data_IF_809287707874
#
_entry.id   IF_809287707874
#
_cell.length_a   1.000
_cell.length_b   1.000
_cell.length_c   1.000
_cell.angle_alpha   90.00
_cell.angle_beta   90.00
_cell.angle_gamma   90.00
#
_symmetry.space_group_name_H-M   'P 1'
#
loop_
_entity.id
_entity.type
_entity.pdbx_description
1 polymer ?
#
# COMPACT_ATOMS: atom_id res chain seq x y z
N UNK A 1 -12.72 -9.47 -11.24
CA UNK A 1 -13.33 -7.92 -10.50
C UNK A 1 -12.86 -7.28 -9.03
N UNK A 2 -12.66 -8.15 -8.37
CA UNK A 2 -13.18 -7.56 -7.16
C UNK A 2 -11.32 -7.13 -6.67
N UNK A 3 -9.86 -7.64 -7.02
CA UNK A 3 -9.03 -7.79 -6.67
C UNK A 3 -8.34 -6.52 -7.96
N UNK A 4 -8.85 -6.01 -8.95
CA UNK A 4 -8.56 -4.89 -10.20
C UNK A 4 -9.10 -4.07 -9.16
N UNK A 5 -10.41 -3.96 -9.25
CA UNK A 5 -10.99 -2.31 -8.65
C UNK A 5 -10.36 -2.15 -7.23
N UNK A 6 -10.21 -3.05 -6.65
CA UNK A 6 -9.10 -3.27 -5.03
C UNK A 6 -7.92 -1.93 -5.53
N UNK A 7 -7.03 -2.72 -6.52
CA UNK A 7 -5.65 -1.96 -6.91
C UNK A 7 -5.87 -0.73 -7.54
N UNK A 8 -6.59 -0.29 -8.45
CA UNK A 8 -7.32 0.71 -8.72
C UNK A 8 -7.46 1.60 -7.92
N UNK A 9 -8.26 1.28 -6.79
CA UNK A 9 -8.94 2.32 -5.84
C UNK A 9 -7.79 2.79 -4.78
N UNK A 10 -6.72 1.64 -4.68
CA UNK A 10 -5.67 2.10 -4.00
C UNK A 10 -4.38 2.80 -4.12
N UNK A 11 -4.22 2.91 -5.85
CA UNK A 11 -3.81 3.48 -6.03
C UNK A 11 -4.57 5.32 -6.34
N UNK A 12 -5.80 5.30 -6.39
CA UNK A 12 -6.47 6.68 -6.45
C UNK A 12 -6.67 7.60 -5.16
N UNK A 13 -6.61 6.03 -4.03
CA UNK A 13 -6.95 7.19 -2.33
C UNK A 13 -5.30 7.37 -1.97
N UNK A 14 -4.38 6.37 -2.26
CA UNK A 14 -3.30 6.97 -2.05
C UNK A 14 -2.51 8.38 -2.81
N UNK A 15 -2.50 8.55 -4.11
CA UNK A 15 -2.42 9.69 -4.74
C UNK A 15 -3.78 10.64 -3.88
N UNK A 16 -4.70 10.55 -3.60
CA UNK A 16 -5.56 11.32 -3.01
C UNK A 16 -5.49 12.21 -1.97
N UNK A 17 -4.89 10.61 -0.61
CA UNK A 17 -4.53 11.00 0.38
C UNK A 17 -3.26 11.94 0.35
N UNK A 18 -2.38 11.77 -0.25
CA UNK A 18 -0.86 12.28 0.04
C UNK A 18 -0.84 13.53 -0.97
N UNK A 19 -2.15 14.08 -1.66
CA UNK A 19 -2.19 15.37 -2.28
C UNK A 19 -3.02 16.08 -0.76
N UNK A 20 -3.97 15.23 -0.24
CA UNK A 20 -4.19 16.46 1.20
C UNK A 20 -3.53 16.49 2.29
N UNK A 21 -2.48 15.49 2.42
CA UNK A 21 -1.33 15.37 3.68
C UNK A 21 -0.22 16.47 3.15
N UNK A 22 -0.11 16.37 1.94
CA UNK A 22 0.89 17.85 1.52
C UNK A 22 0.24 19.31 1.65
N UNK A 23 -0.88 19.08 0.97
CA UNK A 23 -1.61 20.54 1.16
C UNK A 23 -1.55 20.78 2.64
N UNK A 24 -2.40 20.11 3.47
CA UNK A 24 -2.89 20.31 4.84
C UNK A 24 -1.34 20.45 5.71
N UNK A 25 -0.37 19.41 5.44
CA UNK A 25 1.03 19.14 6.40
C UNK A 25 1.98 20.54 5.97
N UNK A 26 1.98 21.25 4.66
CA UNK A 26 2.70 21.89 4.21
C UNK A 26 3.91 20.89 4.32
N UNK A 27 4.24 19.68 4.43
CA UNK A 27 5.27 18.95 3.91
C UNK A 27 5.14 18.33 2.71
N UNK A 28 6.64 18.13 2.30
CA UNK A 28 6.93 17.70 0.88
C UNK A 28 6.66 15.89 1.41
N UNK A 29 6.06 15.06 0.05
CA UNK A 29 6.35 14.02 0.63
C UNK A 29 7.42 13.14 0.33
N UNK A 30 8.36 13.60 -0.04
CA UNK A 30 10.27 13.65 0.04
C UNK A 30 10.65 14.69 0.55
N UNK A 31 11.03 14.99 1.43
CA UNK A 31 11.42 16.15 1.90
C UNK A 31 13.31 16.49 1.95
N UNK A 32 14.09 15.17 1.36
CA UNK A 32 15.45 15.27 0.79
C UNK A 32 14.99 15.89 -0.42
N UNK A 33 16.25 16.76 -0.96
CA UNK A 33 16.36 17.28 -1.91
C UNK A 33 17.29 16.72 -2.62
N UNK A 34 17.67 15.71 -2.22
CA UNK A 34 18.88 14.46 -3.52
C UNK A 34 17.95 13.42 -3.61
N UNK A 35 16.70 12.91 -3.27
CA UNK A 35 16.16 11.86 -3.40
C UNK A 35 15.56 12.38 -5.43
N UNK A 36 15.13 11.12 -6.58
CA UNK A 36 14.95 11.24 -7.11
C UNK A 36 13.21 11.43 -7.29
N UNK A 37 12.84 12.50 -8.19
CA UNK A 37 11.15 12.67 -8.12
C UNK A 37 10.45 11.58 -8.70
N UNK A 38 10.86 10.37 -9.07
CA UNK A 38 10.45 8.79 -9.53
C UNK A 38 10.46 7.76 -8.07
N UNK A 39 11.12 8.36 -6.90
CA UNK A 39 11.23 7.69 -5.55
C UNK A 39 9.85 7.36 -5.01
N UNK A 40 8.95 8.48 -4.86
CA UNK A 40 7.54 8.09 -4.01
C UNK A 40 6.43 8.11 -5.22
N UNK A 41 6.40 8.04 -6.76
CA UNK A 41 5.68 6.88 -7.64
C UNK A 41 5.35 5.72 -7.36
N UNK A 42 7.16 5.44 -7.29
CA UNK A 42 8.28 4.00 -7.80
C UNK A 42 7.63 3.26 -6.17
N UNK A 43 7.56 3.67 -4.89
CA UNK A 43 7.26 3.06 -3.79
C UNK A 43 5.84 2.70 -4.03
N UNK A 44 4.92 3.75 -3.99
CA UNK A 44 3.46 3.80 -4.12
C UNK A 44 3.04 2.72 -4.97
N UNK A 45 3.81 2.59 -6.54
CA UNK A 45 3.49 1.41 -7.39
C UNK A 45 4.32 0.06 -6.62
N UNK A 46 5.03 -0.59 -6.09
CA UNK A 46 5.41 -1.02 -5.01
C UNK A 46 4.55 -1.98 -4.63
N UNK A 47 4.10 -0.89 -3.62
CA UNK A 47 3.01 -1.13 -2.54
C UNK A 47 1.68 -1.38 -2.99
N UNK A 48 1.38 -1.06 -4.10
CA UNK A 48 0.07 -1.10 -4.89
C UNK A 48 0.49 -2.74 -5.40
N UNK A 49 1.54 -3.23 -6.16
CA UNK A 49 1.73 -4.36 -6.60
C UNK A 49 2.08 -5.63 -5.77
N UNK A 50 1.91 -5.11 -4.43
CA UNK A 50 2.13 -6.03 -3.73
C UNK A 50 0.89 -6.60 -2.92
N UNK A 51 -0.15 -5.80 -2.70
CA UNK A 51 -1.23 -5.17 -2.33
C UNK A 51 -1.79 -6.13 -3.10
N UNK A 52 -1.92 -6.11 -4.31
CA UNK A 52 -2.76 -7.01 -5.58
C UNK A 52 -2.31 -7.85 -5.97
N UNK A 53 -1.64 -8.26 -5.68
CA UNK A 53 -1.04 -9.98 -5.97
C UNK A 53 -1.51 -10.35 -5.07
N UNK A 54 -1.23 -10.11 -3.93
CA UNK A 54 -1.65 -10.66 -2.62
C UNK A 54 -2.98 -11.09 -2.41
N UNK A 55 -4.07 -10.25 -2.85
CA UNK A 55 -4.97 -9.97 -2.88
C UNK A 55 -5.83 -11.16 -4.25
N UNK A 56 -5.08 -11.14 -5.09
CA UNK A 56 -5.07 -12.08 -6.26
C UNK A 56 -5.21 -13.41 -5.89
N UNK A 57 -3.79 -13.88 -5.28
CA UNK A 57 -3.63 -14.85 -4.51
C UNK A 57 -4.81 -15.39 -3.54
N UNK A 58 -4.97 -14.72 -2.32
CA UNK A 58 -5.71 -14.35 -1.73
C UNK A 58 -7.50 -14.97 -1.89
N UNK A 59 -7.91 -14.09 -3.37
CA UNK A 59 -8.90 -14.31 -3.81
C UNK A 59 -9.08 -15.57 -4.24
N UNK A 60 -8.14 -16.02 -5.23
CA UNK A 60 -8.15 -17.31 -5.91
C UNK A 60 -8.31 -18.61 -5.28
N UNK A 61 -7.43 -18.40 -3.70
CA UNK A 61 -7.36 -19.80 -2.71
C UNK A 61 -8.88 -19.57 -2.08
N UNK A 62 -9.44 -18.69 -1.94
CA UNK A 62 -10.95 -18.69 -1.11
C UNK A 62 -11.87 -18.35 -2.50
N UNK A 63 -11.64 -18.76 -3.55
CA UNK A 63 -12.68 -19.37 -4.61
C UNK A 63 -12.81 -20.72 -4.47
N UNK A 64 -11.84 -21.41 -3.71
CA UNK A 64 -11.86 -23.04 -3.50
C UNK A 64 -12.75 -23.25 -2.29
N UNK A 65 -12.38 -22.21 -0.87
CA UNK A 65 -12.59 -22.38 0.21
C UNK A 65 -14.13 -21.88 0.51
N UNK A 66 -14.73 -21.19 -0.56
CA UNK A 66 -15.79 -20.18 -0.40
C UNK A 66 -15.88 -18.93 0.82
N UNK A 67 -14.70 -18.64 1.20
CA UNK A 67 -14.50 -17.62 2.14
C UNK A 67 -12.87 -17.20 1.86
N UNK A 68 -13.16 -15.72 2.28
CA UNK A 68 -12.16 -15.14 2.23
C UNK A 68 -11.29 -14.82 3.60
N UNK A 69 -10.46 -15.39 4.00
CA UNK A 69 -9.76 -15.05 5.62
C UNK A 69 -9.41 -14.04 5.74
N UNK A 70 -9.91 -12.92 6.91
CA UNK A 70 -8.82 -11.86 7.06
C UNK A 70 -7.80 -11.65 7.25
N UNK A 71 -7.23 -12.92 7.94
CA UNK A 71 -6.01 -12.58 8.18
C UNK A 71 -4.53 -12.50 7.32
N UNK A 72 -4.80 -12.97 5.78
CA UNK A 72 -3.73 -13.15 5.02
C UNK A 72 -4.18 -11.79 4.42
N UNK A 73 -5.41 -10.91 4.39
CA UNK A 73 -5.39 -10.02 3.81
C UNK A 73 -5.01 -8.52 4.82
N UNK A 74 -4.87 -8.92 5.73
CA UNK A 74 -4.28 -7.64 6.92
C UNK A 74 -2.70 -8.14 6.47
N UNK A 75 -2.31 -9.67 6.80
CA UNK A 75 -0.48 -9.73 6.20
C UNK A 75 -0.10 -9.06 4.93
N UNK A 76 -1.51 -9.27 3.66
CA UNK A 76 -0.93 -8.33 2.43
C UNK A 76 -1.06 -6.85 2.81
N UNK A 77 -1.85 -6.34 3.74
CA UNK A 77 -1.69 -4.49 4.28
C UNK A 77 -0.76 -4.49 4.45
N UNK A 78 -0.08 -4.58 5.73
CA UNK A 78 1.37 -4.88 6.30
C UNK A 78 2.64 -5.11 5.24
N UNK A 79 1.98 -6.38 4.13
CA UNK A 79 3.37 -6.51 3.10
C UNK A 79 3.04 -5.45 2.32
N UNK A 80 2.36 -4.69 1.78
CA UNK A 80 2.05 -3.44 0.87
C UNK A 80 2.74 -2.50 2.13
N UNK A 81 2.54 -1.59 2.88
CA UNK A 81 3.48 -1.25 4.09
C UNK A 81 5.28 -1.15 3.85
N UNK A 82 5.48 -2.01 4.00
CA UNK A 82 6.82 -3.28 4.28
C UNK A 82 7.42 -2.77 2.59
N UNK A 83 6.39 -3.06 2.23
CA UNK A 83 6.85 -3.11 0.22
C UNK A 83 7.79 -1.21 -0.10
N UNK A 84 6.51 -0.89 0.29
CA UNK A 84 6.82 0.70 0.52
C UNK A 84 8.03 1.44 1.40
N UNK A 85 8.41 1.13 2.20
CA UNK A 85 9.55 1.60 3.31
C UNK A 85 10.56 0.49 2.51
N UNK A 86 10.84 -0.76 2.24
CA UNK A 86 12.25 -1.34 1.99
C UNK A 86 12.56 -0.88 0.23
N UNK A 87 11.53 -0.67 -0.35
CA UNK A 87 11.74 -0.23 -1.77
C UNK A 87 12.33 1.25 -1.67
N UNK A 88 11.41 2.39 -1.11
CA UNK A 88 12.12 3.30 -0.07
C UNK A 88 13.22 3.45 0.09
N UNK A 89 14.31 2.41 0.82
CA UNK A 89 15.46 1.87 1.15
C UNK A 89 16.41 2.07 0.01
N UNK A 90 15.88 0.93 -0.75
CA UNK A 90 16.75 0.50 -1.47
C UNK A 90 16.66 1.73 -1.95
N UNK A 91 16.25 2.12 -2.82
CA UNK A 91 16.32 3.47 -3.27
C UNK A 91 17.30 4.40 -3.23
N UNK A 92 17.28 4.65 -2.21
CA UNK A 92 18.06 6.20 -1.06
C UNK A 92 19.01 5.56 -1.40
N UNK A 93 19.60 4.21 -0.27
CA UNK A 93 21.18 3.35 -0.77
C UNK A 93 21.73 3.36 -1.94
N UNK A 94 20.75 3.59 -3.69
CA UNK A 94 21.39 3.55 -4.50
C UNK A 94 21.71 4.67 -4.90
N UNK A 95 20.89 5.90 -4.28
CA UNK A 95 21.09 6.99 -4.67
C UNK A 95 22.11 7.91 -4.28
N UNK A 96 23.24 6.79 -3.34
CA UNK A 96 24.70 7.15 -2.81
C UNK A 96 24.40 7.04 -1.27
N UNK A 97 23.53 6.91 -0.69
CA UNK A 97 23.32 7.14 0.88
C UNK A 97 23.73 6.07 1.40
N UNK A 98 24.12 6.19 2.75
CA UNK A 98 24.87 5.30 3.67
C UNK A 98 23.66 4.68 4.21
N UNK A 99 24.19 3.26 4.53
CA UNK A 99 23.56 1.87 4.67
C UNK A 99 22.23 2.35 6.01
N UNK A 100 23.19 2.77 7.39
CA UNK A 100 22.47 3.49 8.20
C UNK A 100 21.21 4.35 8.24
N UNK A 101 21.46 5.45 7.21
CA UNK A 101 20.51 6.75 6.75
C UNK A 101 19.59 5.63 5.83
N UNK A 102 19.91 5.13 5.08
CA UNK A 102 18.75 4.27 4.54
C UNK A 102 17.89 3.67 5.09
N UNK A 103 18.17 3.20 6.19
CA UNK A 103 17.79 2.47 7.10
C UNK A 103 16.79 3.23 8.02
N UNK A 104 17.26 4.41 8.16
CA UNK A 104 16.55 5.50 9.27
C UNK A 104 15.60 6.28 8.78
N UNK A 105 15.65 6.31 7.41
CA UNK A 105 14.59 6.68 6.11
C UNK A 105 13.58 6.17 6.44
N UNK A 106 13.89 4.29 6.31
CA UNK A 106 12.58 3.79 5.90
C UNK A 106 11.86 3.39 7.10
N UNK A 107 12.61 3.53 8.51
CA UNK A 107 11.61 3.60 9.48
C UNK A 107 10.62 4.69 10.00
N UNK A 108 11.76 5.70 9.47
CA UNK A 108 11.00 7.33 9.47
C UNK A 108 9.69 7.22 8.95
N UNK A 109 10.00 7.11 7.33
CA UNK A 109 9.12 7.06 6.32
C UNK A 109 7.92 6.29 6.59
N UNK A 110 7.75 5.03 7.39
CA UNK A 110 7.13 3.67 7.93
C UNK A 110 5.87 4.44 8.76
N UNK A 111 6.40 5.52 9.58
CA UNK A 111 5.44 6.35 10.59
C UNK A 111 5.27 7.40 10.23
N UNK A 112 5.88 7.61 9.22
CA UNK A 112 5.59 9.55 8.46
C UNK A 112 3.67 9.31 8.63
N UNK A 113 3.32 10.66 8.29
CA UNK A 113 1.75 10.23 7.76
C UNK A 113 1.30 9.94 6.44
N UNK A 114 2.85 9.93 5.72
CA UNK A 114 2.15 8.65 4.24
C UNK A 114 2.26 7.56 4.22
N UNK A 115 3.31 7.08 5.18
CA UNK A 115 3.80 5.57 5.09
C UNK A 115 2.45 4.90 6.17
N UNK A 116 1.92 5.78 7.32
CA UNK A 116 0.62 5.53 7.71
C UNK A 116 -0.98 5.60 6.97
N UNK A 117 -0.83 6.57 5.98
CA UNK A 117 -1.81 6.39 5.21
C UNK A 117 -2.01 5.38 4.12
N UNK A 118 -0.81 5.00 3.82
CA UNK A 118 -0.63 3.45 3.03
C UNK A 118 -1.14 2.37 3.52
N UNK A 119 -0.47 2.09 4.98
CA UNK A 119 -1.25 1.17 5.61
C UNK A 119 -2.81 1.05 5.89
N UNK A 120 -2.96 1.80 6.40
CA UNK A 120 -4.64 2.55 6.45
C UNK A 120 -5.52 2.20 5.29
N UNK A 121 -5.39 2.77 4.21
CA UNK A 121 -5.55 2.61 2.84
C UNK A 121 -5.72 0.73 2.69
N UNK A 122 -4.50 0.06 2.81
CA UNK A 122 -4.17 -0.74 2.14
C UNK A 122 -5.44 -1.82 3.38
N UNK A 123 -5.36 -1.25 4.69
CA UNK A 123 -6.19 -2.55 5.55
C UNK A 123 -7.73 -2.30 5.25
N UNK A 124 -8.18 -0.39 5.18
CA UNK A 124 -9.38 -0.40 4.45
C UNK A 124 -10.23 -1.09 3.22
N UNK A 125 -9.14 -0.89 2.59
CA UNK A 125 -9.35 -1.84 0.86
C UNK A 125 -9.56 -3.76 1.72
N UNK A 126 -8.65 -4.03 2.46
CA UNK A 126 -8.73 -5.40 1.99
C UNK A 126 -9.75 -5.63 3.05
N UNK A 127 -10.12 -4.82 4.03
CA UNK A 127 -11.45 -5.48 4.93
C UNK A 127 -12.65 -4.92 4.00
N UNK A 128 -12.51 -4.39 3.09
CA UNK A 128 -13.73 -3.69 2.11
C UNK A 128 -14.05 -5.05 1.68
N UNK A 129 -12.48 -5.61 0.64
CA UNK A 129 -12.85 -6.78 -0.22
C UNK A 129 -13.19 -8.02 0.69
N UNK A 130 -13.10 -8.51 1.64
CA UNK A 130 -13.47 -9.00 2.47
C UNK A 130 -15.02 -9.07 2.84
N UNK A 131 -15.26 -7.61 3.48
CA UNK A 131 -16.56 -7.89 3.79
C UNK A 131 -17.65 -7.73 2.30
N UNK A 132 -17.21 -7.79 0.80
CA UNK A 132 -17.97 -7.87 -0.45
C UNK A 132 -18.19 -9.03 -0.58
N UNK A 133 -17.34 -9.93 -0.13
CA UNK A 133 -17.28 -11.34 -0.72
C UNK A 133 -17.77 -12.06 0.61
N UNK A 134 -17.76 -11.61 1.60
CA UNK A 134 -19.08 -12.16 2.62
C UNK A 134 -20.47 -12.43 2.29
N UNK A 135 -20.28 -10.96 1.32
CA UNK A 135 -22.30 -10.42 1.29
C UNK A 135 -22.76 -11.65 0.56
N UNK A 136 -21.96 -12.47 -0.89
CA UNK A 136 -22.42 -13.14 -1.56
C UNK A 136 -23.06 -12.93 -2.79
N UNK A 137 -23.69 -13.15 -3.65
CA UNK A 137 -24.98 -13.24 -5.13
C UNK A 137 -26.07 -12.67 -3.93
N UNK A 138 -26.32 -11.69 -4.00
CA UNK A 138 -28.09 -11.29 -3.62
C UNK A 138 -28.29 -11.79 -4.47
N UNK A 139 -29.39 -13.11 -4.34
CA UNK A 139 -30.42 -13.54 -5.38
C UNK A 139 -31.98 -12.63 -5.27
N UNK A 140 -31.95 -11.56 -5.99
CA UNK A 140 -33.13 -10.61 -5.60
C UNK A 140 -33.34 -10.54 -6.92
N UNK A 141 -34.27 -11.99 -7.54
CA UNK A 141 -35.23 -12.15 -8.53
C UNK A 141 -34.98 -11.50 -10.10
#
# INVERSE_FOLDING_TARGET
>A
MIPLLAAVMHVALVVCVFGFVALLGGDEVIPERDAGVLLGPVMVVSATLVFAVGLIRTTREADRERRIPVLPVIGWGAGAWLAYGIVGAVLFLLGGADVFASLAFAVRHLVDPFGVAVLGISALLGLGAVALAARGPSSTV
#
